data_IF_960059922519
#
_entry.id   IF_960059922519
#
_cell.length_a   1.000
_cell.length_b   1.000
_cell.length_c   1.000
_cell.angle_alpha   90.00
_cell.angle_beta   90.00
_cell.angle_gamma   90.00
#
_symmetry.space_group_name_H-M   'P 1'
#
loop_
_entity.id
_entity.type
_entity.pdbx_description
1 polymer ?
#
# COMPACT_ATOMS: atom_id res chain seq x y z
N UNK A 1 -20.35 10.01 -0.23
CA UNK A 1 -19.59 10.47 0.05
C UNK A 1 -18.60 10.83 -0.97
N UNK A 2 -18.25 12.10 -1.76
CA UNK A 2 -17.12 11.55 -2.93
C UNK A 2 -15.88 11.34 -2.25
N UNK A 3 -14.90 10.95 -2.61
CA UNK A 3 -13.39 10.30 -2.69
C UNK A 3 -12.80 11.54 -3.74
N UNK A 4 -11.70 11.85 -2.93
CA UNK A 4 -10.45 11.89 -3.61
C UNK A 4 -10.46 11.12 -4.65
N UNK A 5 -9.02 12.03 -5.62
CA UNK A 5 -8.74 10.50 -7.00
C UNK A 5 -7.91 9.91 -6.06
N UNK A 6 -7.45 8.58 -6.38
CA UNK A 6 -6.63 7.41 -6.37
C UNK A 6 -5.69 7.09 -7.50
N UNK A 7 -4.78 6.98 -7.44
CA UNK A 7 -3.49 6.48 -8.64
C UNK A 7 -3.64 4.90 -7.96
N UNK A 8 -4.22 4.07 -9.32
CA UNK A 8 -4.09 2.60 -9.66
C UNK A 8 -3.23 1.94 -10.63
N UNK A 9 -3.01 0.54 -10.49
CA UNK A 9 -1.70 0.12 -10.96
C UNK A 9 -2.10 -1.29 -10.68
N UNK A 10 -2.17 -2.10 -11.83
CA UNK A 10 -2.01 -3.52 -11.79
C UNK A 10 -0.58 -4.30 -11.64
N UNK A 11 -0.53 -5.23 -11.00
CA UNK A 11 0.83 -5.94 -10.61
C UNK A 11 1.42 -6.79 -12.22
N UNK A 12 2.61 -6.52 -13.04
CA UNK A 12 2.67 -7.00 -13.64
C UNK A 12 2.34 -8.58 -13.81
N UNK A 13 3.08 -9.32 -12.33
CA UNK A 13 2.76 -10.88 -12.64
C UNK A 13 1.93 -11.70 -12.09
N UNK A 14 0.36 -10.29 -11.81
CA UNK A 14 -0.84 -11.33 -11.34
C UNK A 14 -2.00 -10.54 -11.87
N UNK A 15 -2.39 -10.76 -12.15
CA UNK A 15 -4.46 -10.01 -12.50
C UNK A 15 -4.87 -9.90 -11.32
N UNK A 16 -4.73 -10.38 -10.27
CA UNK A 16 -5.28 -10.30 -9.04
C UNK A 16 -4.89 -9.40 -7.64
N UNK A 17 -3.80 -8.56 -8.28
CA UNK A 17 -3.10 -8.20 -7.68
C UNK A 17 -2.98 -6.49 -8.03
N UNK A 18 -3.61 -5.71 -6.89
CA UNK A 18 -3.48 -3.73 -7.94
C UNK A 18 -2.78 -3.41 -6.34
N UNK A 19 -1.96 -2.13 -6.91
CA UNK A 19 -1.31 -1.04 -5.70
C UNK A 19 -2.33 0.50 -5.92
N UNK A 20 -2.44 0.53 -5.05
CA UNK A 20 -3.39 1.91 -4.64
C UNK A 20 -2.27 2.72 -3.93
N UNK A 21 -2.54 4.62 -4.48
CA UNK A 21 -2.24 5.40 -3.39
C UNK A 21 -3.41 6.08 -3.45
N UNK A 22 -3.43 6.62 -1.99
CA UNK A 22 -4.33 7.11 -1.19
C UNK A 22 -4.07 8.27 -0.92
N UNK A 23 -4.79 9.71 -0.98
CA UNK A 23 -4.42 10.95 -0.05
C UNK A 23 -5.46 11.18 1.21
N UNK A 24 -6.26 10.27 1.18
CA UNK A 24 -7.33 10.63 2.39
C UNK A 24 -7.49 9.24 2.98
N UNK A 25 -8.49 8.99 4.27
CA UNK A 25 -8.53 7.62 5.14
C UNK A 25 -9.65 7.07 5.13
N UNK A 26 -10.61 7.86 4.10
CA UNK A 26 -12.20 7.07 4.43
C UNK A 26 -12.33 6.08 4.98
N UNK A 27 -13.90 5.29 5.58
CA UNK A 27 -13.83 3.97 6.04
C UNK A 27 -13.92 3.14 4.85
N UNK A 28 -13.42 2.16 4.79
CA UNK A 28 -13.76 1.37 3.40
C UNK A 28 -13.56 1.78 2.51
N UNK A 29 -12.34 2.76 2.04
CA UNK A 29 -12.23 3.46 1.05
C UNK A 29 -12.01 2.54 -0.35
N UNK A 30 -10.67 1.89 0.08
CA UNK A 30 -10.22 1.27 -1.30
C UNK A 30 -11.24 -0.12 -1.34
N UNK A 31 -11.77 -0.94 -0.48
CA UNK A 31 -12.65 -1.70 -0.71
C UNK A 31 -14.26 -1.47 -1.59
N UNK A 32 -14.50 0.04 -1.06
CA UNK A 32 -15.87 0.36 -2.12
C UNK A 32 -15.51 0.66 -3.27
N UNK A 33 -13.93 1.26 -3.70
CA UNK A 33 -13.60 1.70 -5.01
C UNK A 33 -13.19 0.65 -5.85
N UNK A 34 -12.71 -0.16 -5.30
CA UNK A 34 -13.00 -1.99 -5.58
C UNK A 34 -14.09 -2.33 -6.34
N UNK A 35 -15.10 -2.67 -5.40
CA UNK A 35 -16.57 -3.07 -5.37
C UNK A 35 -16.97 -2.03 -6.32
N UNK A 36 -17.28 -1.05 -6.70
CA UNK A 36 -17.33 0.05 -7.32
C UNK A 36 -17.12 -0.52 -9.33
N UNK A 37 -16.35 -1.27 -9.27
CA UNK A 37 -15.52 -2.02 -10.47
C UNK A 37 -15.62 -3.60 -10.75
N UNK A 38 -16.93 -3.47 -9.31
CA UNK A 38 -17.02 -4.96 -9.69
C UNK A 38 -15.93 -6.27 -9.13
N UNK A 39 -14.90 -5.58 -8.34
CA UNK A 39 -13.60 -6.15 -7.82
C UNK A 39 -14.05 -6.55 -6.40
N UNK A 40 -14.07 -7.85 -5.85
CA UNK A 40 -13.80 -7.93 -4.44
C UNK A 40 -12.28 -7.79 -4.18
N UNK A 41 -12.06 -7.27 -2.48
CA UNK A 41 -10.77 -7.16 -2.03
C UNK A 41 -10.86 -8.47 -0.47
N UNK A 42 -9.97 -9.59 -1.04
CA UNK A 42 -9.94 -10.49 -0.20
C UNK A 42 -9.17 -10.40 1.04
N UNK A 43 -7.77 -9.26 0.44
CA UNK A 43 -6.70 -9.12 1.32
C UNK A 43 -6.23 -7.85 0.84
N UNK A 44 -5.95 -7.16 1.85
CA UNK A 44 -5.98 -5.66 1.78
C UNK A 44 -4.51 -5.00 3.10
N UNK A 45 -3.59 -4.67 2.36
CA UNK A 45 -2.41 -4.47 3.48
C UNK A 45 -1.57 -2.89 3.19
N UNK A 46 -1.33 -2.06 4.31
CA UNK A 46 -1.15 -1.20 3.98
C UNK A 46 1.01 -1.09 3.81
N UNK A 47 1.76 -1.66 2.98
CA UNK A 47 2.98 -1.13 2.33
C UNK A 47 3.65 -0.41 2.86
N UNK A 48 3.11 1.14 2.59
CA UNK A 48 4.05 2.19 2.82
C UNK A 48 3.31 3.23 3.31
N UNK A 49 3.87 4.77 3.93
CA UNK A 49 2.75 5.43 3.84
C UNK A 49 4.21 7.13 3.82
N UNK A 50 3.77 7.82 2.85
CA UNK A 50 4.87 9.42 2.69
C UNK A 50 5.63 7.93 2.17
N UNK A 51 7.01 8.63 2.65
CA UNK A 51 8.14 7.95 2.28
C UNK A 51 9.07 6.78 3.29
N UNK A 52 7.99 6.55 4.12
CA UNK A 52 8.05 5.14 5.21
C UNK A 52 7.44 3.70 4.82
N UNK A 53 8.42 3.19 4.41
CA UNK A 53 7.52 1.56 4.06
C UNK A 53 7.81 0.71 5.09
N UNK A 54 6.58 -0.03 4.80
CA UNK A 54 6.55 -1.13 5.65
C UNK A 54 7.80 -2.02 6.30
N UNK A 55 8.06 -1.90 7.74
CA UNK A 55 9.22 -2.97 8.09
C UNK A 55 9.08 -4.40 8.02
N UNK A 56 9.55 -4.87 7.18
CA UNK A 56 9.21 -6.63 6.79
C UNK A 56 9.82 -7.55 7.94
N UNK A 57 10.12 -6.94 9.03
CA UNK A 57 10.19 -7.72 10.73
C UNK A 57 9.28 -7.82 11.69
N UNK A 58 8.34 -6.47 11.19
CA UNK A 58 6.98 -6.48 12.18
C UNK A 58 6.66 -7.82 12.13
N UNK A 59 6.10 -8.92 13.04
CA UNK A 59 4.86 -9.37 12.84
C UNK A 59 3.73 -9.13 13.06
N UNK A 60 2.82 -9.67 12.42
CA UNK A 60 1.18 -9.79 13.00
C UNK A 60 0.50 -9.24 14.61
N UNK A 61 0.52 -8.30 14.14
CA UNK A 61 -0.50 -7.55 16.00
C UNK A 61 1.03 -6.82 16.80
N UNK A 62 2.47 -6.99 15.66
CA UNK A 62 3.06 -6.65 16.80
C UNK A 62 3.51 -5.11 16.23
N UNK A 63 4.05 -3.64 17.12
CA UNK A 63 4.32 -2.83 17.13
C UNK A 63 5.88 -2.21 16.88
N UNK A 64 6.28 -1.39 16.29
CA UNK A 64 8.01 -1.16 16.88
C UNK A 64 7.78 0.91 16.96
N UNK A 65 8.17 0.83 17.84
CA UNK A 65 8.78 2.29 17.79
C UNK A 65 9.53 2.95 16.43
N UNK A 66 8.98 4.10 15.60
CA UNK A 66 9.73 4.80 14.54
C UNK A 66 10.95 5.90 15.29
N UNK A 67 11.69 6.25 14.79
CA UNK A 67 13.40 6.97 15.34
C UNK A 67 12.76 8.64 14.69
N UNK A 68 13.72 9.55 14.89
CA UNK A 68 13.58 10.65 14.36
C UNK A 68 13.85 11.02 12.18
N UNK A 69 14.70 9.49 11.58
CA UNK A 69 14.60 9.34 10.66
C UNK A 69 13.54 8.92 9.61
N UNK A 70 13.07 8.25 10.84
CA UNK A 70 11.63 7.17 10.05
C UNK A 70 10.54 8.35 10.17
N UNK A 71 10.14 9.61 11.23
CA UNK A 71 9.37 10.65 10.98
C UNK A 71 9.58 11.76 9.57
N UNK A 72 11.19 11.68 9.18
CA UNK A 72 11.53 12.79 8.33
C UNK A 72 10.94 11.99 6.78
N UNK A 73 10.97 10.74 6.84
CA UNK A 73 10.77 9.44 5.83
C UNK A 73 9.47 9.27 5.75
N UNK A 74 8.58 9.71 6.44
CA UNK A 74 7.10 9.62 6.70
C UNK A 74 6.28 10.80 6.42
N UNK A 75 6.96 11.75 6.16
CA UNK A 75 6.35 13.23 5.70
C UNK A 75 7.30 13.58 4.72
N UNK A 76 8.04 12.82 3.74
CA UNK A 76 8.56 12.97 2.66
C UNK A 76 7.65 12.34 1.57
N UNK A 77 7.43 13.92 0.83
CA UNK A 77 5.92 12.88 -0.49
C UNK A 77 7.01 12.29 -1.51
N UNK A 78 6.68 11.05 -2.19
CA UNK A 78 6.66 10.07 -2.65
C UNK A 78 6.00 9.94 -4.53
N UNK A 79 6.57 9.57 -5.12
CA UNK A 79 5.81 9.71 -6.25
C UNK A 79 5.13 8.02 -6.13
N UNK A 80 4.33 7.50 -6.64
CA UNK A 80 3.03 6.94 -6.91
C UNK A 80 4.03 5.57 -7.92
N UNK A 81 4.64 5.78 -8.95
CA UNK A 81 4.96 4.93 -10.00
C UNK A 81 6.61 4.89 -9.47
N UNK A 82 7.54 5.43 -8.79
CA UNK A 82 8.64 5.34 -8.17
C UNK A 82 8.53 4.30 -7.34
N UNK A 83 7.29 4.53 -6.53
CA UNK A 83 7.19 3.08 -5.44
C UNK A 83 6.57 1.85 -5.84
N UNK A 84 6.20 1.89 -7.09
CA UNK A 84 5.20 0.93 -8.09
C UNK A 84 6.53 -0.19 -8.36
N UNK A 85 7.70 0.76 -8.94
CA UNK A 85 8.13 0.16 -9.42
C UNK A 85 9.62 -0.38 -8.56
N UNK A 86 9.74 -0.11 -7.24
CA UNK A 86 10.53 -0.58 -6.28
C UNK A 86 9.77 -1.89 -5.42
N UNK A 87 8.41 -1.70 -5.18
CA UNK A 87 7.75 -2.53 -4.77
C UNK A 87 7.77 -3.87 -5.83
N UNK A 88 7.57 -3.68 -7.56
CA UNK A 88 7.13 -4.82 -8.24
C UNK A 88 8.05 -5.67 -8.18
N UNK A 89 9.57 -5.62 -8.13
CA UNK A 89 10.39 -6.32 -8.04
C UNK A 89 10.58 -6.67 -6.73
N UNK A 90 10.39 -6.31 -5.53
CA UNK A 90 10.23 -6.85 -4.64
C UNK A 90 9.65 -7.66 -4.12
N UNK A 91 8.58 -8.08 -4.54
CA UNK A 91 7.07 -8.35 -4.28
C UNK A 91 7.14 -9.95 -3.86
N UNK A 92 8.39 -10.60 -4.95
CA UNK A 92 8.34 -11.80 -4.84
C UNK A 92 9.02 -12.30 -3.68
N UNK A 93 9.58 -11.46 -3.01
CA UNK A 93 10.94 -11.93 -1.76
C UNK A 93 9.71 -11.24 -0.73
N UNK A 94 8.35 -10.19 -0.62
CA UNK A 94 7.85 -10.19 0.33
C UNK A 94 6.74 -11.53 1.31
N UNK A 95 6.29 -11.25 2.35
CA UNK A 95 5.94 -12.03 3.25
C UNK A 95 4.18 -11.57 2.79
N UNK A 96 3.85 -10.58 1.75
CA UNK A 96 2.17 -10.47 1.18
C UNK A 96 1.79 -12.07 0.48
N UNK A 97 2.70 -12.62 -0.11
CA UNK A 97 2.77 -14.24 -0.13
C UNK A 97 2.05 -15.32 0.86
N UNK A 98 3.03 -14.96 2.13
CA UNK A 98 2.32 -15.85 3.25
C UNK A 98 1.66 -15.34 4.11
N UNK A 99 0.95 -14.22 3.73
CA UNK A 99 -0.69 -13.86 4.26
C UNK A 99 -1.41 -14.08 3.85
#
# INVERSE_FOLDING_TARGET
ESCLPAAVRCCPDSENIAFIELFEGKYHQVKRMFAAVENHVEKLVRIQMGGLEMHAGIGIGECMEILHNDVEKLLKPTRFDEVFSSFSEKFSSYWINKL
#
